data_IF_932451626601
#
_entry.id   IF_932451626601
#
_cell.length_a   1.000
_cell.length_b   1.000
_cell.length_c   1.000
_cell.angle_alpha   90.00
_cell.angle_beta   90.00
_cell.angle_gamma   90.00
#
_symmetry.space_group_name_H-M   'P 1'
#
loop_
_entity.id
_entity.type
_entity.pdbx_description
1 polymer ?
#
# COMPACT_ATOMS: atom_id res chain seq x y z
N UNK A 1 24.31 -15.58 10.49
CA UNK A 1 25.02 -16.30 10.19
C UNK A 1 26.17 -16.84 11.50
N UNK A 2 25.43 -17.28 12.79
CA UNK A 2 26.35 -16.88 13.40
C UNK A 2 27.12 -18.26 14.32
N UNK A 3 27.14 -19.14 13.07
CA UNK A 3 27.46 -20.84 13.38
C UNK A 3 28.78 -20.63 12.40
N UNK A 4 29.60 -20.27 11.80
CA UNK A 4 30.20 -20.56 10.86
C UNK A 4 31.79 -20.64 12.06
N UNK A 5 31.77 -20.08 12.60
CA UNK A 5 33.16 -19.89 13.49
C UNK A 5 33.10 -21.24 14.55
N UNK A 6 31.75 -21.81 15.33
CA UNK A 6 31.52 -22.73 15.76
C UNK A 6 32.08 -24.24 15.04
N UNK A 7 31.60 -23.82 13.53
CA UNK A 7 32.08 -25.26 12.87
C UNK A 7 33.10 -25.05 13.06
N UNK A 8 34.09 -24.16 12.60
CA UNK A 8 35.56 -24.16 12.34
C UNK A 8 36.22 -24.86 13.47
N UNK A 9 35.59 -24.36 14.55
CA UNK A 9 36.08 -24.80 16.24
C UNK A 9 36.33 -26.00 16.96
N UNK A 10 35.36 -26.43 16.31
CA UNK A 10 34.56 -27.79 16.39
C UNK A 10 35.36 -28.67 15.53
N UNK A 11 35.73 -28.26 14.22
CA UNK A 11 36.52 -29.22 13.26
C UNK A 11 37.73 -28.83 13.33
N UNK A 12 38.60 -28.23 13.59
CA UNK A 12 40.21 -27.80 13.62
C UNK A 12 40.56 -27.97 14.86
N UNK A 13 40.09 -27.69 15.89
CA UNK A 13 40.69 -27.32 17.73
C UNK A 13 40.07 -28.45 18.74
N UNK A 14 38.88 -29.39 18.06
CA UNK A 14 38.22 -30.24 19.16
C UNK A 14 38.04 -31.31 18.16
N UNK A 15 38.45 -31.63 16.80
CA UNK A 15 38.97 -32.57 15.88
C UNK A 15 37.72 -33.53 15.56
N UNK A 16 36.85 -33.14 15.78
CA UNK A 16 35.13 -34.03 15.29
C UNK A 16 34.77 -34.00 14.10
N UNK A 17 34.16 -35.22 13.97
CA UNK A 17 33.68 -35.25 12.58
C UNK A 17 32.56 -34.43 12.38
N UNK A 18 31.96 -34.82 11.07
CA UNK A 18 30.78 -33.93 10.28
C UNK A 18 29.70 -34.02 10.89
N UNK A 19 29.35 -35.51 11.16
CA UNK A 19 28.22 -36.14 11.76
C UNK A 19 27.95 -35.50 13.32
N UNK A 20 29.38 -35.72 14.05
CA UNK A 20 29.09 -34.86 15.78
C UNK A 20 28.98 -33.32 15.56
N UNK A 21 29.50 -33.07 14.59
CA UNK A 21 29.57 -31.19 14.73
C UNK A 21 27.99 -30.96 14.24
N UNK A 22 27.11 -31.61 13.31
CA UNK A 22 25.99 -31.91 12.91
C UNK A 22 24.69 -31.61 14.03
N UNK A 23 25.39 -32.76 14.78
CA UNK A 23 24.50 -33.41 15.99
C UNK A 23 24.31 -32.16 17.17
N UNK A 24 25.69 -31.64 17.01
CA UNK A 24 25.94 -30.62 18.33
C UNK A 24 25.46 -29.44 17.92
N UNK A 25 25.39 -28.88 16.37
CA UNK A 25 24.88 -27.20 16.04
C UNK A 25 23.94 -27.52 15.70
N UNK A 26 23.04 -28.39 15.17
CA UNK A 26 21.39 -28.32 14.70
C UNK A 26 21.70 -27.99 13.31
N UNK A 27 23.13 -28.54 12.19
CA UNK A 27 23.37 -28.43 10.99
C UNK A 27 23.06 -29.45 10.64
N UNK A 28 22.92 -29.14 8.98
CA UNK A 28 22.88 -30.73 7.84
C UNK A 28 24.39 -31.08 7.77
N UNK A 29 25.04 -31.60 7.15
CA UNK A 29 26.39 -32.69 7.28
C UNK A 29 26.74 -31.57 5.50
N UNK A 30 25.50 -31.44 5.10
CA UNK A 30 25.72 -30.82 3.39
C UNK A 30 26.58 -28.99 3.72
N UNK A 31 25.65 -28.62 4.98
CA UNK A 31 26.14 -27.09 5.10
C UNK A 31 27.47 -27.15 5.80
N UNK A 32 27.83 -28.34 6.64
CA UNK A 32 29.14 -27.79 7.40
C UNK A 32 30.22 -28.87 6.21
N UNK A 33 29.95 -29.52 5.82
CA UNK A 33 30.88 -29.89 4.51
C UNK A 33 31.20 -28.18 3.91
N UNK A 34 30.30 -27.39 2.88
CA UNK A 34 30.11 -26.61 2.26
C UNK A 34 31.09 -25.19 3.36
N UNK A 35 30.53 -25.32 4.66
CA UNK A 35 31.57 -24.51 5.33
C UNK A 35 33.28 -24.58 5.54
N UNK A 36 33.39 -25.77 5.63
CA UNK A 36 34.96 -26.49 5.64
C UNK A 36 35.61 -25.95 4.68
N UNK A 37 34.93 -26.77 3.52
CA UNK A 37 35.42 -26.25 1.93
C UNK A 37 35.85 -25.48 1.55
N UNK A 38 34.74 -23.99 1.91
CA UNK A 38 35.05 -22.61 1.90
C UNK A 38 35.76 -22.10 2.20
N UNK A 39 36.52 -22.44 3.87
CA UNK A 39 37.23 -22.13 4.44
C UNK A 39 38.54 -22.61 4.22
N UNK A 40 38.80 -24.26 3.54
CA UNK A 40 39.88 -23.99 2.94
C UNK A 40 40.37 -23.89 1.71
N UNK A 41 39.48 -23.82 0.98
CA UNK A 41 39.51 -22.19 -0.60
C UNK A 41 39.78 -21.63 -0.20
N UNK A 42 39.45 -20.66 1.22
CA UNK A 42 39.96 -19.33 1.10
C UNK A 42 41.10 -19.25 2.06
N UNK A 43 42.06 -20.41 2.05
CA UNK A 43 43.19 -20.54 2.67
C UNK A 43 43.06 -20.25 4.44
N UNK A 44 42.17 -20.24 4.98
CA UNK A 44 41.73 -20.16 6.53
C UNK A 44 41.70 -20.92 7.66
N UNK A 45 43.10 -20.69 8.28
CA UNK A 45 43.17 -21.83 9.27
C UNK A 45 42.48 -21.30 10.72
N UNK A 46 42.41 -22.35 11.76
CA UNK A 46 42.00 -22.03 12.89
C UNK A 46 43.15 -22.08 13.81
N UNK A 47 43.32 -21.08 15.16
CA UNK A 47 42.53 -19.91 14.87
C UNK A 47 42.44 -18.75 14.37
N UNK A 48 41.15 -18.40 14.08
CA UNK A 48 41.10 -17.49 13.41
C UNK A 48 41.70 -16.15 13.16
N UNK A 49 42.50 -15.24 12.63
CA UNK A 49 43.07 -13.95 12.21
C UNK A 49 42.25 -13.03 13.98
N UNK A 50 42.91 -12.04 14.49
CA UNK A 50 42.69 -11.46 15.29
C UNK A 50 41.94 -9.90 14.92
N UNK A 51 40.31 -9.53 15.20
CA UNK A 51 39.31 -8.68 14.14
C UNK A 51 38.78 -9.61 13.48
N UNK A 52 38.56 -10.54 13.14
CA UNK A 52 37.86 -10.91 12.42
C UNK A 52 36.45 -11.36 12.91
N UNK A 53 35.22 -10.13 12.36
CA UNK A 53 34.23 -10.41 12.90
C UNK A 53 33.38 -11.56 11.97
N UNK A 54 32.32 -12.21 12.43
CA UNK A 54 30.99 -12.91 11.56
C UNK A 54 30.66 -12.38 9.96
N UNK A 55 30.99 -11.45 9.94
CA UNK A 55 30.30 -10.75 8.85
C UNK A 55 31.62 -10.68 7.88
N UNK A 56 32.86 -10.46 8.23
CA UNK A 56 33.90 -10.28 7.26
C UNK A 56 34.41 -11.84 6.71
N UNK A 57 34.55 -12.58 8.08
CA UNK A 57 34.38 -13.79 7.79
C UNK A 57 32.98 -14.40 6.42
N UNK A 58 32.08 -14.38 6.69
CA UNK A 58 30.99 -14.72 5.87
C UNK A 58 31.09 -14.11 4.25
N UNK A 59 31.23 -12.74 4.09
CA UNK A 59 31.85 -12.25 2.91
C UNK A 59 33.28 -13.01 2.07
N UNK A 60 34.02 -13.28 2.86
CA UNK A 60 35.11 -13.85 2.75
C UNK A 60 35.23 -15.46 2.67
N UNK A 61 34.16 -16.32 2.88
CA UNK A 61 34.03 -17.54 2.66
C UNK A 61 32.85 -17.75 1.69
N UNK A 62 31.99 -16.43 1.01
CA UNK A 62 30.96 -16.41 0.38
C UNK A 62 30.60 -15.35 -0.11
N UNK A 63 32.04 -14.91 -1.45
CA UNK A 63 31.76 -13.56 -2.06
C UNK A 63 30.53 -13.90 -2.62
N UNK A 64 29.84 -12.35 -2.63
CA UNK A 64 28.70 -12.09 -3.62
C UNK A 64 29.34 -12.13 -4.66
N UNK A 65 28.77 -13.63 -5.54
CA UNK A 65 29.22 -13.13 -7.26
C UNK A 65 28.13 -11.67 -7.31
N UNK A 66 28.54 -10.76 -8.16
CA UNK A 66 27.66 -9.80 -8.50
C UNK A 66 26.97 -10.45 -9.35
N UNK A 67 26.01 -10.96 -9.56
CA UNK A 67 25.03 -10.99 -10.41
C UNK A 67 24.93 -10.45 -11.97
N UNK A 68 26.17 -10.32 -12.48
CA UNK A 68 26.51 -9.71 -14.02
C UNK A 68 24.99 -9.54 -14.82
N UNK A 69 24.50 -8.26 -15.06
CA UNK A 69 23.23 -8.48 -15.39
C UNK A 69 23.54 -8.53 -17.21
N UNK A 70 22.78 -9.56 -17.36
CA UNK A 70 23.02 -10.07 -18.30
C UNK A 70 22.23 -9.44 -19.85
N UNK A 71 21.47 -8.69 -19.54
CA UNK A 71 20.47 -8.55 -19.76
C UNK A 71 19.72 -6.74 -20.02
N UNK A 72 19.79 -6.17 -20.90
CA UNK A 72 19.77 -4.81 -21.05
C UNK A 72 18.52 -4.42 -20.46
N UNK A 73 18.43 -3.55 -19.76
CA UNK A 73 16.83 -2.83 -19.43
C UNK A 73 16.21 -1.91 -20.35
N UNK A 74 14.81 -2.20 -20.29
CA UNK A 74 13.92 -1.53 -21.29
C UNK A 74 13.74 -0.30 -21.14
N UNK A 75 14.09 1.17 -21.92
CA UNK A 75 13.55 2.25 -21.76
C UNK A 75 11.95 2.03 -21.25
N UNK A 76 11.76 1.89 -19.61
CA UNK A 76 10.14 1.98 -19.73
C UNK A 76 9.48 3.73 -20.27
N UNK A 77 10.38 4.88 -20.05
CA UNK A 77 10.24 6.39 -20.39
C UNK A 77 9.42 6.35 -21.85
N UNK A 78 10.28 5.99 -22.70
CA UNK A 78 9.99 5.96 -24.12
C UNK A 78 8.95 4.63 -24.27
N UNK A 79 8.84 3.49 -23.55
CA UNK A 79 7.68 2.26 -23.96
C UNK A 79 6.42 3.41 -23.18
N UNK A 80 6.20 3.90 -22.26
CA UNK A 80 5.41 4.43 -21.93
C UNK A 80 4.77 5.11 -22.17
N UNK A 81 5.93 6.25 -23.36
CA UNK A 81 5.10 7.39 -24.14
C UNK A 81 4.16 7.01 -25.39
N UNK A 82 5.10 5.98 -26.35
CA UNK A 82 4.44 5.00 -27.54
C UNK A 82 3.59 4.36 -27.09
N UNK A 83 3.40 4.24 -25.84
CA UNK A 83 1.72 3.16 -25.78
C UNK A 83 0.84 4.16 -25.14
N UNK A 84 0.98 5.57 -25.44
CA UNK A 84 -0.43 6.68 -25.42
C UNK A 84 -0.46 6.44 -27.18
N UNK A 85 -0.05 6.49 -28.18
CA UNK A 85 -0.34 6.03 -29.71
C UNK A 85 -1.32 5.53 -29.88
N UNK A 86 -2.38 5.61 -30.77
CA UNK A 86 -3.41 4.46 -31.55
C UNK A 86 -3.19 3.09 -32.28
N UNK A 87 -3.07 2.41 -31.47
CA UNK A 87 -2.45 0.97 -32.32
C UNK A 87 -1.30 0.41 -31.75
N UNK A 88 -0.63 0.90 -30.61
CA UNK A 88 0.93 -0.01 -30.15
C UNK A 88 0.58 -0.57 -28.77
N UNK A 89 0.91 -1.40 -28.97
CA UNK A 89 0.74 -2.53 -28.03
C UNK A 89 2.45 -2.79 -27.36
N UNK A 90 2.18 -3.60 -25.74
CA UNK A 90 3.63 -3.86 -25.26
C UNK A 90 4.49 -5.49 -25.79
N UNK A 91 3.79 -5.97 -26.87
CA UNK A 91 3.99 -6.96 -27.77
C UNK A 91 4.67 -6.05 -28.65
N UNK A 92 4.58 -5.14 -29.47
CA UNK A 92 5.43 -4.24 -30.73
C UNK A 92 6.19 -4.02 -30.07
N UNK A 93 6.23 -3.11 -29.07
CA UNK A 93 7.54 -2.46 -28.29
C UNK A 93 8.35 -3.72 -27.68
N UNK A 94 8.23 -4.74 -27.20
CA UNK A 94 9.20 -5.37 -26.96
C UNK A 94 9.72 -6.14 -28.31
N UNK A 95 9.16 -6.43 -29.34
CA UNK A 95 9.65 -6.79 -30.61
C UNK A 95 10.73 -5.77 -30.94
N UNK A 96 10.51 -4.63 -30.89
CA UNK A 96 11.15 -3.63 -31.21
C UNK A 96 12.33 -3.89 -30.38
N UNK A 97 12.22 -3.36 -28.73
CA UNK A 97 13.20 -3.87 -27.81
C UNK A 97 14.21 -4.68 -28.34
N UNK A 98 13.65 -6.53 -28.71
CA UNK A 98 14.07 -7.25 -29.04
C UNK A 98 15.23 -7.74 -29.79
N UNK A 99 14.56 -6.37 -30.79
CA UNK A 99 15.67 -6.48 -32.45
C UNK A 99 16.38 -5.56 -31.69
N UNK A 100 16.56 -4.56 -31.15
CA UNK A 100 17.55 -3.79 -30.83
C UNK A 100 18.86 -3.99 -30.00
N UNK A 101 18.29 -5.19 -29.29
CA UNK A 101 19.38 -5.48 -27.97
C UNK A 101 19.69 -6.75 -28.51
N UNK A 102 21.22 -7.16 -28.90
CA UNK A 102 21.47 -8.62 -29.94
C UNK A 102 21.73 -9.69 -28.99
N UNK A 103 20.89 -9.99 -28.30
CA UNK A 103 20.29 -11.28 -27.55
C UNK A 103 20.66 -11.05 -26.19
N UNK A 104 20.65 -10.06 -25.90
CA UNK A 104 20.39 -9.35 -24.60
C UNK A 104 19.41 -8.73 -24.24
N UNK A 105 18.52 -9.06 -25.03
CA UNK A 105 17.10 -8.98 -24.34
C UNK A 105 16.40 -9.37 -23.15
N UNK A 106 15.48 -8.74 -22.55
CA UNK A 106 14.60 -10.01 -21.35
C UNK A 106 13.49 -10.43 -22.73
N UNK A 107 13.08 -11.80 -21.94
CA UNK A 107 11.74 -12.24 -22.39
C UNK A 107 10.44 -11.49 -22.23
N UNK A 108 9.34 -10.98 -22.93
CA UNK A 108 7.79 -10.73 -23.03
C UNK A 108 7.91 -10.92 -21.64
N UNK A 109 7.77 -11.65 -20.66
CA UNK A 109 7.36 -11.78 -19.27
C UNK A 109 7.51 -10.47 -18.59
N UNK A 110 9.27 -10.53 -18.50
CA UNK A 110 10.28 -9.95 -17.76
C UNK A 110 10.27 -8.58 -18.06
N UNK A 111 10.13 -8.11 -19.63
CA UNK A 111 9.88 -7.05 -19.98
C UNK A 111 8.61 -6.34 -19.06
N UNK A 112 7.81 -6.76 -19.75
CA UNK A 112 5.99 -6.36 -18.67
C UNK A 112 6.34 -6.35 -17.31
N UNK A 113 7.39 -7.05 -16.48
CA UNK A 113 7.42 -7.22 -15.07
C UNK A 113 8.39 -5.78 -15.12
N UNK A 114 9.24 -5.46 -15.70
CA UNK A 114 9.70 -4.07 -15.64
C UNK A 114 9.04 -2.82 -16.17
N UNK A 115 8.23 -3.13 -16.81
CA UNK A 115 7.37 -1.70 -16.98
C UNK A 115 6.27 -1.68 -15.94
N UNK A 116 5.55 -2.50 -15.83
CA UNK A 116 4.61 -2.43 -14.57
C UNK A 116 5.29 -2.12 -13.35
N UNK A 117 6.38 -2.17 -13.21
CA UNK A 117 7.13 -1.30 -11.76
C UNK A 117 7.57 0.22 -11.92
N UNK A 118 7.78 0.27 -13.34
CA UNK A 118 7.84 1.22 -13.77
C UNK A 118 6.63 2.60 -13.78
N UNK A 119 5.54 1.77 -14.41
CA UNK A 119 4.13 2.54 -14.44
C UNK A 119 3.30 2.55 -12.73
N UNK A 120 3.57 1.54 -11.58
CA UNK A 120 3.27 1.99 -10.23
C UNK A 120 3.90 2.67 -9.93
N UNK A 121 5.05 3.57 -10.24
CA UNK A 121 5.42 5.34 -9.42
C UNK A 121 5.35 5.79 -10.04
N UNK A 122 4.74 5.80 -10.90
CA UNK A 122 3.84 7.23 -11.66
C UNK A 122 2.48 7.95 -10.94
N UNK A 123 2.93 8.51 -10.53
CA UNK A 123 2.02 9.26 -9.61
C UNK A 123 0.75 9.37 -10.71
N UNK A 124 -0.38 8.80 -11.11
CA UNK A 124 -1.25 9.23 -12.03
C UNK A 124 -2.37 9.64 -10.70
N UNK A 125 -2.72 11.04 -11.04
CA UNK A 125 -3.69 11.68 -10.63
C UNK A 125 -5.16 11.73 -11.72
N UNK A 126 -5.93 10.94 -11.93
CA UNK A 126 -7.32 11.29 -12.80
C UNK A 126 -7.58 12.63 -12.32
N UNK A 127 -7.91 13.20 -13.44
CA UNK A 127 -9.14 14.65 -12.85
C UNK A 127 -10.52 14.02 -12.51
N UNK A 128 -11.13 14.21 -11.28
CA UNK A 128 -12.46 13.90 -11.50
C UNK A 128 -13.02 14.87 -11.65
N UNK A 129 -14.30 14.69 -12.48
CA UNK A 129 -15.03 15.95 -13.46
C UNK A 129 -16.49 15.83 -12.58
N UNK A 130 -16.87 16.79 -11.55
CA UNK A 130 -17.87 16.49 -10.94
C UNK A 130 -19.21 17.10 -12.09
N UNK A 131 -20.06 16.65 -12.11
CA UNK A 131 -20.87 17.72 -12.69
C UNK A 131 -21.81 18.16 -11.40
N UNK A 132 -22.44 19.47 -12.31
CA UNK A 132 -23.13 20.66 -10.83
C UNK A 132 -24.38 19.64 -10.43
N UNK A 133 -24.72 19.49 -9.26
CA UNK A 133 -25.52 19.06 -8.54
C UNK A 133 -25.67 17.27 -8.54
N UNK A 134 -24.99 16.86 -8.89
CA UNK A 134 -24.77 15.44 -9.16
C UNK A 134 -24.29 14.67 -7.95
N UNK A 135 -22.97 15.08 -7.30
CA UNK A 135 -22.52 14.49 -6.13
C UNK A 135 -22.28 15.45 -4.48
N UNK A 136 -22.61 15.04 -3.51
CA UNK A 136 -22.23 15.68 -2.04
C UNK A 136 -21.66 14.75 -1.10
N UNK A 137 -20.36 15.20 -0.79
CA UNK A 137 -19.56 14.66 -0.05
C UNK A 137 -19.88 15.01 1.39
N UNK A 138 -20.23 13.73 2.41
CA UNK A 138 -20.42 14.10 3.68
C UNK A 138 -19.48 13.30 4.56
N UNK A 139 -19.36 14.06 5.60
CA UNK A 139 -18.32 13.48 6.64
C UNK A 139 -18.28 14.10 7.77
N UNK A 140 -17.72 13.52 9.47
CA UNK A 140 -17.68 14.45 10.68
C UNK A 140 -16.08 14.62 10.34
N UNK A 141 -15.87 15.73 10.86
CA UNK A 141 -14.40 16.49 11.15
C UNK A 141 -13.48 15.64 12.35
N UNK A 142 -12.76 14.54 11.95
CA UNK A 142 -12.24 14.01 13.37
C UNK A 142 -12.09 14.11 15.14
N UNK A 143 -11.57 14.85 15.92
CA UNK A 143 -11.18 14.92 17.24
C UNK A 143 -12.60 15.77 18.05
N UNK A 144 -13.48 16.50 17.33
CA UNK A 144 -14.43 17.01 17.65
C UNK A 144 -13.62 18.59 18.27
N UNK A 145 -15.05 19.78 18.46
CA UNK A 145 -14.57 20.90 18.89
C UNK A 145 -15.25 21.20 20.40
N UNK A 146 -14.19 21.61 21.07
CA UNK A 146 -14.55 22.06 23.05
C UNK A 146 -15.70 22.77 22.72
N UNK A 147 -17.13 22.54 23.11
CA UNK A 147 -17.69 24.24 23.48
C UNK A 147 -17.99 23.81 24.71
N UNK A 148 -17.74 25.33 25.74
CA UNK A 148 -17.96 25.43 27.04
C UNK A 148 -19.18 26.27 27.12
N UNK A 149 -19.90 25.59 28.13
CA UNK A 149 -21.25 26.14 28.58
C UNK A 149 -21.03 27.67 29.65
N UNK A 150 -21.09 28.80 29.50
CA UNK A 150 -20.76 30.18 29.75
C UNK A 150 -21.31 29.97 31.24
N UNK A 151 -22.49 29.58 32.09
CA UNK A 151 -22.63 29.71 33.08
C UNK A 151 -22.17 28.33 33.82
N UNK A 152 -22.18 27.42 33.35
CA UNK A 152 -21.52 26.41 34.61
C UNK A 152 -19.71 25.46 34.13
N UNK A 153 -19.42 26.75 33.36
CA UNK A 153 -18.05 26.13 32.84
C UNK A 153 -17.39 25.02 32.12
N UNK A 154 -18.97 24.04 32.18
CA UNK A 154 -18.51 22.45 31.87
C UNK A 154 -18.28 22.43 30.12
N UNK A 155 -17.35 21.41 30.18
CA UNK A 155 -16.65 21.27 28.49
C UNK A 155 -17.49 19.84 27.79
N UNK A 156 -17.89 20.41 26.82
CA UNK A 156 -18.22 19.45 26.28
C UNK A 156 -17.99 18.98 24.82
N UNK A 157 -17.53 18.00 23.71
CA UNK A 157 -17.26 17.97 22.41
C UNK A 157 -18.04 17.95 21.88
N UNK A 158 -18.21 18.72 20.69
CA UNK A 158 -19.03 18.50 19.68
C UNK A 158 -18.41 18.04 18.97
N UNK A 159 -18.66 17.75 17.38
CA UNK A 159 -18.79 16.50 16.51
C UNK A 159 -19.00 17.49 15.46
N UNK A 160 -18.33 17.79 14.13
CA UNK A 160 -18.68 18.70 12.77
C UNK A 160 -19.27 17.96 11.77
N UNK A 161 -20.17 18.01 11.70
CA UNK A 161 -20.67 17.64 10.30
C UNK A 161 -20.17 18.65 8.96
N UNK A 162 -19.92 18.07 8.21
CA UNK A 162 -19.44 18.42 6.96
C UNK A 162 -19.94 18.26 5.38
N UNK A 163 -20.35 18.94 4.66
CA UNK A 163 -21.22 18.48 3.40
C UNK A 163 -20.55 19.37 2.30
N UNK A 164 -20.36 19.03 1.37
CA UNK A 164 -19.48 19.40 0.44
C UNK A 164 -19.77 19.25 -1.08
N UNK A 165 -20.10 19.94 -2.21
CA UNK A 165 -20.83 19.85 -3.17
C UNK A 165 -19.36 19.72 -3.97
N UNK A 166 -19.74 18.30 -5.00
CA UNK A 166 -18.25 18.20 -5.87
C UNK A 166 -18.19 18.92 -6.89
N UNK A 167 -18.53 19.75 -7.42
CA UNK A 167 -18.45 20.38 -8.73
C UNK A 167 -18.13 22.12 -7.98
N UNK A 168 -18.70 22.66 -7.10
CA UNK A 168 -18.40 23.88 -6.92
C UNK A 168 -17.24 24.26 -5.30
N UNK A 169 -17.70 22.73 -4.77
CA UNK A 169 -16.58 23.12 -3.54
C UNK A 169 -17.48 24.14 -2.22
N UNK A 170 -18.72 24.29 -2.53
CA UNK A 170 -19.43 24.85 -1.75
C UNK A 170 -20.13 23.99 -0.90
N UNK A 171 -19.72 24.47 0.72
CA UNK A 171 -19.72 23.58 1.63
C UNK A 171 -20.78 24.11 2.88
N UNK A 172 -21.54 23.50 3.42
CA UNK A 172 -22.24 23.48 4.92
C UNK A 172 -21.35 22.58 6.19
N UNK A 173 -20.98 23.39 6.92
CA UNK A 173 -20.43 22.87 8.31
C UNK A 173 -21.33 23.08 9.84
N UNK A 174 -21.67 22.54 10.64
CA UNK A 174 -22.63 22.21 11.42
C UNK A 174 -21.90 21.72 12.27
N UNK A 175 -21.98 21.89 13.92
CA UNK A 175 -21.67 21.19 15.30
C UNK A 175 -23.06 20.75 15.38
N UNK A 176 -22.38 19.63 15.80
CA UNK A 176 -23.93 18.26 16.45
C UNK A 176 -23.21 17.93 17.95
N UNK A 177 -23.66 17.54 18.67
CA UNK A 177 -23.34 16.60 20.16
C UNK A 177 -23.12 15.68 20.01
N UNK A 178 -23.71 14.73 18.86
CA UNK A 178 -22.62 13.52 18.66
C UNK A 178 -22.65 12.74 17.08
N UNK A 179 -22.58 11.96 16.76
CA UNK A 179 -22.24 11.49 15.35
C UNK A 179 -23.53 10.12 15.31
N UNK A 180 -24.65 10.11 15.89
CA UNK A 180 -25.27 9.67 15.94
C UNK A 180 -26.31 9.22 15.09
N UNK A 181 -27.53 8.44 15.02
CA UNK A 181 -28.19 8.81 13.44
C UNK A 181 -28.99 9.68 14.19
N UNK A 182 -30.17 10.07 14.80
CA UNK A 182 -30.65 11.49 15.07
C UNK A 182 -29.99 12.63 14.28
N UNK A 183 -28.94 12.91 15.16
CA UNK A 183 -27.75 14.03 14.72
C UNK A 183 -27.73 13.72 13.03
N UNK A 184 -27.00 12.39 12.39
CA UNK A 184 -26.61 12.42 11.27
C UNK A 184 -27.71 12.91 10.27
N UNK A 185 -29.12 12.42 10.66
CA UNK A 185 -30.03 12.51 9.52
C UNK A 185 -30.59 14.13 9.32
N UNK A 186 -30.59 14.50 10.57
CA UNK A 186 -30.58 16.01 10.96
C UNK A 186 -29.76 17.20 10.20
N UNK A 187 -28.57 16.51 9.86
CA UNK A 187 -27.36 17.46 9.40
C UNK A 187 -27.30 17.17 7.79
N UNK A 188 -27.89 15.91 7.36
CA UNK A 188 -28.37 15.98 6.03
C UNK A 188 -29.68 17.21 5.49
N UNK A 189 -30.56 17.04 6.40
CA UNK A 189 -31.98 17.57 5.94
C UNK A 189 -31.55 19.18 6.31
N UNK A 190 -30.85 19.64 7.05
CA UNK A 190 -30.70 20.83 7.23
C UNK A 190 -29.05 21.12 6.27
N UNK A 191 -28.33 20.21 5.67
CA UNK A 191 -27.70 20.63 4.33
C UNK A 191 -28.32 20.55 3.34
N UNK A 192 -29.72 19.53 2.98
CA UNK A 192 -30.56 20.21 1.86
C UNK A 192 -30.89 21.54 1.54
N UNK A 193 -31.41 22.24 2.89
CA UNK A 193 -32.37 23.04 3.38
C UNK A 193 -31.38 24.53 3.19
N UNK A 194 -30.19 24.03 3.93
CA UNK A 194 -29.12 25.22 3.33
C UNK A 194 -28.73 25.35 1.51
N UNK A 195 -28.24 24.17 0.99
CA UNK A 195 -28.47 24.12 -0.18
C UNK A 195 -29.34 24.56 -1.64
N UNK A 196 -30.21 24.22 -0.63
CA UNK A 196 -31.48 24.99 -1.38
C UNK A 196 -32.00 23.97 -2.23
N UNK A 197 -31.53 22.78 -2.22
CA UNK A 197 -31.36 21.73 -3.33
C UNK A 197 -31.12 20.15 -2.95
N UNK A 198 -31.73 19.30 -3.23
CA UNK A 198 -30.82 17.42 -3.36
C UNK A 198 -30.31 17.21 -4.06
N UNK A 199 -28.67 16.94 -4.29
CA UNK A 199 -27.85 16.52 -5.19
C UNK A 199 -28.86 14.78 -5.25
N UNK A 200 -27.99 14.51 -6.77
CA UNK A 200 -28.20 13.06 -7.22
C UNK A 200 -28.19 11.86 -5.96
N UNK A 201 -26.74 12.30 -5.97
CA UNK A 201 -25.81 11.19 -4.68
C UNK A 201 -25.06 11.97 -3.81
N UNK A 202 -25.28 11.36 -2.60
CA UNK A 202 -24.27 11.79 -1.55
C UNK A 202 -23.59 10.89 -1.19
N UNK A 203 -22.49 10.95 -1.07
CA UNK A 203 -21.29 10.01 -1.10
C UNK A 203 -20.31 9.93 0.29
N UNK A 204 -21.12 9.69 1.35
CA UNK A 204 -20.14 8.91 2.83
C UNK A 204 -19.01 8.23 3.09
N UNK A 205 -18.03 8.93 3.77
CA UNK A 205 -17.00 8.47 3.96
C UNK A 205 -16.70 7.02 4.87
N UNK A 206 -17.47 7.94 6.17
CA UNK A 206 -17.82 6.09 7.23
C UNK A 206 -18.59 5.46 7.23
N UNK A 207 -18.54 4.63 6.82
CA UNK A 207 -19.55 3.16 6.15
C UNK A 207 -19.81 3.00 7.87
N UNK A 208 -19.20 3.09 8.99
CA UNK A 208 -19.30 2.45 9.89
C UNK A 208 -20.21 3.02 10.98
N UNK A 209 -20.58 4.24 10.42
CA UNK A 209 -22.20 4.82 11.36
C UNK A 209 -23.19 4.85 10.75
N UNK A 210 -23.13 4.39 8.91
CA UNK A 210 -24.15 4.70 8.19
C UNK A 210 -24.58 2.71 7.26
N UNK A 211 -23.95 2.35 7.45
CA UNK A 211 -23.72 0.38 7.15
C UNK A 211 -23.56 -0.35 8.51
N UNK A 212 -24.83 -1.13 8.33
CA UNK A 212 -25.09 -2.19 9.47
C UNK A 212 -23.72 -3.16 9.27
N UNK A 213 -23.67 -4.07 7.99
CA UNK A 213 -22.89 -4.74 7.25
C UNK A 213 -22.25 -4.29 6.09
N UNK A 214 -20.83 -4.11 6.37
CA UNK A 214 -20.24 -3.83 4.87
C UNK A 214 -20.53 -4.81 4.26
N UNK A 215 -20.87 -4.86 2.94
CA UNK A 215 -20.60 -5.64 1.58
C UNK A 215 -19.60 -5.20 0.40
N UNK A 216 -19.50 -5.73 -0.22
CA UNK A 216 -18.51 -5.12 -1.53
C UNK A 216 -19.42 -5.05 -2.19
N UNK A 217 -20.37 -5.46 -2.61
CA UNK A 217 -21.59 -5.06 -3.69
C UNK A 217 -22.75 -4.53 -3.27
N UNK A 218 -23.47 -4.87 -2.23
CA UNK A 218 -25.05 -4.42 -1.12
C UNK A 218 -24.58 -3.73 0.48
N UNK A 219 -24.02 -2.73 0.38
CA UNK A 219 -24.09 -2.60 1.71
C UNK A 219 -25.29 -2.25 2.19
N UNK A 220 -25.45 -3.16 3.82
CA UNK A 220 -26.85 -2.75 4.18
C UNK A 220 -27.10 -1.68 4.72
N UNK A 221 -27.53 -0.25 4.07
CA UNK A 221 -27.64 1.39 4.85
C UNK A 221 -28.62 0.81 6.06
N UNK A 222 -28.48 1.60 7.23
CA UNK A 222 -28.81 1.70 8.05
C UNK A 222 -30.57 2.21 7.59
N UNK A 223 -31.59 1.13 7.97
CA UNK A 223 -33.66 1.48 7.82
C UNK A 223 -33.35 2.99 7.62
N UNK A 224 -33.29 3.88 9.02
CA UNK A 224 -33.37 5.38 8.57
C UNK A 224 -32.73 6.41 7.42
N UNK A 225 -32.08 5.79 7.54
CA UNK A 225 -30.99 6.24 6.12
C UNK A 225 -31.07 5.88 5.34
N UNK A 226 -31.86 4.95 4.65
CA UNK A 226 -32.53 4.21 3.51
C UNK A 226 -33.69 5.53 3.50
N UNK A 227 -34.28 5.64 4.33
CA UNK A 227 -36.04 6.16 4.62
C UNK A 227 -35.71 7.30 3.90
N UNK A 228 -34.45 8.15 4.85
CA UNK A 228 -34.52 9.11 4.23
C UNK A 228 -33.62 9.57 2.91
N UNK A 229 -32.83 8.73 2.53
CA UNK A 229 -32.71 8.80 0.95
C UNK A 229 -33.89 8.70 -0.14
N UNK A 230 -34.55 7.84 0.64
CA UNK A 230 -35.97 7.52 -0.51
C UNK A 230 -37.25 8.92 -0.52
N UNK A 231 -37.09 9.35 0.45
CA UNK A 231 -38.22 10.52 0.61
C UNK A 231 -37.44 11.71 0.32
N UNK A 232 -36.41 11.84 -0.17
CA UNK A 232 -35.53 13.10 -0.38
C UNK A 232 -35.03 12.74 -2.25
N UNK A 233 -35.71 10.90 -2.80
CA UNK A 233 -35.44 11.07 -3.89
C UNK A 233 -33.12 11.21 -4.40
N UNK A 234 -32.96 10.91 -3.30
CA UNK A 234 -31.14 10.57 -3.91
C UNK A 234 -30.62 9.62 -3.56
N UNK A 235 -29.62 9.36 -4.24
CA UNK A 235 -28.86 7.63 -3.47
C UNK A 235 -27.57 7.87 -2.62
N UNK A 236 -27.60 7.11 -2.21
CA UNK A 236 -26.54 7.04 -0.95
C UNK A 236 -25.39 6.20 -1.94
N UNK A 237 -24.42 6.38 -2.22
CA UNK A 237 -22.87 5.77 -2.65
C UNK A 237 -21.72 5.72 -1.62
N UNK A 238 -21.84 5.12 -0.60
CA UNK A 238 -20.16 5.20 -0.13
C UNK A 238 -19.19 5.25 -0.83
N UNK A 239 -18.27 6.02 -0.29
CA UNK A 239 -16.93 6.01 -0.70
C UNK A 239 -15.77 4.31 -0.48
N UNK A 240 -15.29 4.25 -1.13
CA UNK A 240 -14.71 3.21 -1.04
C UNK A 240 -13.76 3.46 -0.30
N UNK A 241 -13.81 1.91 0.87
CA UNK A 241 -12.80 1.76 1.99
C UNK A 241 -11.45 1.51 1.43
N UNK A 242 -10.33 2.30 2.03
CA UNK A 242 -9.21 2.49 1.85
C UNK A 242 -8.51 3.01 0.58
N UNK A 243 -9.60 3.97 -0.22
CA UNK A 243 -8.92 4.81 -1.28
C UNK A 243 -9.26 6.19 -0.99
N UNK A 244 -8.11 7.03 -0.62
CA UNK A 244 -8.81 8.54 -0.32
C UNK A 244 -8.58 9.61 -1.59
N UNK A 245 -8.36 8.84 -3.06
CA UNK A 245 -8.57 9.44 -4.15
C UNK A 245 -10.00 9.35 -4.89
N UNK A 246 -11.00 8.67 -3.81
CA UNK A 246 -11.90 9.09 -4.40
C UNK A 246 -13.14 10.52 -4.30
N UNK A 247 -12.39 10.95 -3.40
CA UNK A 247 -13.03 12.37 -3.16
C UNK A 247 -11.95 13.63 -3.63
N UNK A 248 -10.75 13.13 -4.28
CA UNK A 248 -10.13 14.54 -4.62
C UNK A 248 -9.72 14.02 -6.32
#
# INVERSE_FOLDING_TARGET
MRKIKDVLRLKYEADLSCRQIAASLKLSVGVISKYTQAAETAGLSWPLPEGMDDTTLAARLFPFATPVRKHVMPDCAYIHQELKRKGVTLMLLWEEYRASCAGSAYQYAQFCVHYRQYSSRLKLSMRQTHKVGEKLFVDYSGDGVPIVDPQTGEIRRAQIFVAVLGASGYTFAEATLSQKLPDWIGSHVRAFDFFGCVPEIVVPDNLKSAVTKPCRYEPELNTTYADMAQQYGVAIIPARPYKPRDKA
#
